data_IF_344970974811
#
_entry.id   IF_344970974811
#
_cell.length_a   1.000
_cell.length_b   1.000
_cell.length_c   1.000
_cell.angle_alpha   90.00
_cell.angle_beta   90.00
_cell.angle_gamma   90.00
#
_symmetry.space_group_name_H-M   'P 1'
#
loop_
_entity.id
_entity.type
_entity.pdbx_description
1 polymer ?
#
# COMPACT_ATOMS: atom_id res chain seq x y z
N UNK A 1 -21.88 -5.83 -20.52
CA UNK A 1 -21.96 -4.56 -19.29
C UNK A 1 -21.54 -4.76 -17.91
N UNK A 2 -21.27 -6.26 -17.61
CA UNK A 2 -20.32 -7.07 -16.44
C UNK A 2 -19.34 -6.43 -16.61
N UNK A 3 -18.19 -6.55 -17.71
CA UNK A 3 -16.83 -5.97 -17.45
C UNK A 3 -16.99 -4.40 -16.91
N UNK A 4 -17.46 -3.64 -18.24
CA UNK A 4 -18.07 -2.10 -17.29
C UNK A 4 -18.10 -1.90 -15.42
N UNK A 5 -18.99 -2.72 -15.36
CA UNK A 5 -19.44 -2.98 -13.50
C UNK A 5 -18.07 -2.89 -12.79
N UNK A 6 -17.00 -4.34 -13.31
CA UNK A 6 -16.13 -4.38 -12.80
C UNK A 6 -15.21 -3.60 -12.57
N UNK A 7 -15.50 -2.94 -13.89
CA UNK A 7 -13.84 -2.01 -14.23
C UNK A 7 -14.22 -1.06 -13.28
N UNK A 8 -15.86 -0.23 -12.88
CA UNK A 8 -15.88 0.89 -12.27
C UNK A 8 -15.98 0.76 -10.97
N UNK A 9 -15.66 -0.62 -10.36
CA UNK A 9 -15.88 -0.80 -8.86
C UNK A 9 -14.75 -1.00 -8.34
N UNK A 10 -13.34 -1.65 -9.66
CA UNK A 10 -11.88 -1.68 -8.97
C UNK A 10 -11.59 0.09 -8.94
N UNK A 11 -11.88 0.94 -10.00
CA UNK A 11 -11.12 1.92 -9.95
C UNK A 11 -12.33 2.61 -8.64
N UNK A 12 -13.40 2.50 -8.27
CA UNK A 12 -13.84 3.16 -7.33
C UNK A 12 -13.45 2.71 -5.69
N UNK A 13 -12.84 1.67 -5.59
CA UNK A 13 -11.94 1.08 -4.38
C UNK A 13 -10.61 1.77 -4.32
N UNK A 14 -9.89 1.58 -5.66
CA UNK A 14 -8.44 2.52 -5.48
C UNK A 14 -8.68 3.69 -5.34
N UNK A 15 -9.82 4.67 -5.71
CA UNK A 15 -9.80 5.99 -5.40
C UNK A 15 -10.01 6.15 -4.08
N UNK A 16 -11.08 5.31 -3.00
CA UNK A 16 -11.39 5.07 -1.90
C UNK A 16 -10.20 4.66 -0.75
N UNK A 17 -9.54 4.01 -1.22
CA UNK A 17 -8.24 3.31 -1.00
C UNK A 17 -7.42 4.10 -0.88
N UNK A 18 -7.25 5.03 -1.94
CA UNK A 18 -5.79 6.23 -1.94
C UNK A 18 -6.43 7.28 -1.50
N UNK A 19 -7.51 7.56 -1.38
CA UNK A 19 -7.89 8.89 0.10
C UNK A 19 -8.03 8.65 1.00
N UNK A 20 -7.97 7.21 1.72
CA UNK A 20 -8.40 6.77 3.27
C UNK A 20 -6.74 6.95 3.43
N UNK A 21 -6.06 5.81 2.44
CA UNK A 21 -4.78 6.33 2.83
C UNK A 21 -4.25 7.70 2.84
N UNK A 22 -4.03 8.23 2.22
CA UNK A 22 -3.52 10.11 2.46
C UNK A 22 -4.45 10.78 3.46
N UNK A 23 -5.61 10.24 3.79
CA UNK A 23 -6.35 10.84 5.01
C UNK A 23 -5.26 10.73 6.35
N UNK A 24 -5.29 8.59 6.52
CA UNK A 24 -4.36 8.76 7.75
C UNK A 24 -3.03 9.00 7.66
N UNK A 25 -2.57 9.25 6.28
CA UNK A 25 -1.01 9.73 6.84
C UNK A 25 -0.89 10.90 6.88
N UNK A 26 -1.52 11.64 6.99
CA UNK A 26 -2.01 13.33 7.33
C UNK A 26 -2.43 13.29 8.62
N UNK A 27 -2.51 12.39 9.13
CA UNK A 27 -3.10 12.40 10.75
C UNK A 27 -1.39 12.16 11.61
N UNK A 28 -1.51 13.17 12.84
CA UNK A 28 0.09 13.47 13.52
C UNK A 28 0.05 12.50 14.01
N UNK A 29 -0.12 11.13 14.40
CA UNK A 29 0.10 10.02 14.98
C UNK A 29 0.45 8.71 14.15
N UNK A 30 1.14 8.18 14.72
CA UNK A 30 2.53 6.85 14.00
C UNK A 30 1.41 5.71 13.56
N UNK A 31 0.32 5.41 14.43
CA UNK A 31 -0.37 4.46 14.25
C UNK A 31 -1.29 4.71 13.08
N UNK A 32 -1.93 5.40 13.27
CA UNK A 32 -2.86 6.05 11.70
C UNK A 32 -1.65 6.30 10.33
N UNK A 33 -0.42 6.69 10.53
CA UNK A 33 0.08 7.08 9.38
C UNK A 33 0.75 5.33 8.74
N UNK A 34 0.77 4.86 9.68
CA UNK A 34 1.24 2.85 9.40
C UNK A 34 -0.02 2.44 8.68
N UNK A 35 -1.27 2.53 9.32
CA UNK A 35 -2.34 1.87 8.80
C UNK A 35 -2.47 3.07 7.26
N UNK A 36 -2.62 3.96 7.12
CA UNK A 36 -2.43 4.79 5.77
C UNK A 36 -1.33 4.48 4.70
N UNK A 37 -0.50 3.65 5.00
CA UNK A 37 0.62 3.44 3.75
C UNK A 37 -0.01 2.41 3.80
N UNK A 38 -0.13 1.64 4.48
CA UNK A 38 -0.64 0.04 4.01
C UNK A 38 -2.00 0.04 3.09
N UNK A 39 -3.14 0.71 3.26
CA UNK A 39 -3.88 1.19 2.21
C UNK A 39 -3.56 1.66 1.44
N UNK A 40 -2.50 2.86 1.39
CA UNK A 40 -2.40 2.97 0.05
C UNK A 40 -1.26 2.16 -1.33
N UNK A 41 -0.44 1.49 0.01
CA UNK A 41 -0.14 -0.01 -0.80
C UNK A 41 -1.23 -1.05 -1.55
N UNK A 42 -2.02 -0.75 -0.60
CA UNK A 42 -3.19 -2.04 -1.16
C UNK A 42 -3.87 -1.20 -2.74
N UNK A 43 -4.00 -0.08 -2.49
CA UNK A 43 -4.78 0.84 -3.55
C UNK A 43 -4.08 0.37 -4.97
N UNK A 44 -2.31 0.51 -4.68
CA UNK A 44 -1.22 0.74 -5.60
C UNK A 44 -1.59 -0.68 -6.13
N UNK A 45 -1.82 -1.68 -5.37
CA UNK A 45 -1.12 -2.91 -5.90
C UNK A 45 -2.94 -3.72 -6.44
N UNK A 46 -3.76 -2.86 -6.28
CA UNK A 46 -5.33 -3.36 -6.76
C UNK A 46 -4.89 -2.58 -8.30
N UNK A 47 -4.11 -0.81 -8.34
CA UNK A 47 -3.87 -0.72 -9.50
C UNK A 47 -3.34 -0.96 -10.50
N UNK A 48 -2.30 -1.55 -10.10
CA UNK A 48 -0.80 -2.59 -10.94
C UNK A 48 -1.42 -3.60 -11.53
N UNK A 49 -2.72 -4.01 -10.49
CA UNK A 49 -3.41 -5.55 -11.09
C UNK A 49 -4.49 -5.04 -12.27
N UNK A 50 -4.78 -4.13 -11.99
CA UNK A 50 -5.79 -3.75 -13.06
C UNK A 50 -5.10 -3.17 -14.92
N UNK A 51 -4.14 -3.43 -14.91
CA UNK A 51 -3.41 -3.00 -16.09
C UNK A 51 -2.92 -3.93 -17.10
N UNK A 52 -3.63 -4.95 -16.49
CA UNK A 52 -3.24 -6.60 -17.20
C UNK A 52 -4.53 -6.91 -17.88
N UNK A 53 -5.65 -5.80 -17.81
CA UNK A 53 -6.76 -6.36 -18.07
C UNK A 53 -7.72 -7.21 -17.41
N UNK A 54 -8.63 -6.56 -17.10
CA UNK A 54 -9.60 -7.60 -16.21
C UNK A 54 -10.35 -8.93 -16.68
N UNK A 55 -9.56 -10.17 -17.14
CA UNK A 55 -10.49 -11.25 -17.57
C UNK A 55 -10.73 -11.69 -16.64
N UNK A 56 -11.90 -12.54 -16.26
CA UNK A 56 -12.31 -13.55 -15.77
C UNK A 56 -12.60 -14.66 -16.48
N UNK A 57 -11.74 -16.23 -15.60
CA UNK A 57 -11.84 -17.13 -16.44
C UNK A 57 -10.51 -17.68 -17.21
N UNK A 58 -9.64 -17.00 -17.42
CA UNK A 58 -8.48 -16.79 -17.99
C UNK A 58 -7.11 -16.52 -17.00
N UNK A 59 -6.86 -18.11 -15.87
CA UNK A 59 -5.77 -18.14 -15.71
C UNK A 59 -4.19 -18.08 -15.92
N UNK A 60 -3.44 -17.07 -15.87
CA UNK A 60 -2.13 -16.97 -16.08
C UNK A 60 -1.20 -18.33 -16.06
N UNK A 61 -1.76 -20.18 -16.42
CA UNK A 61 -0.80 -21.07 -16.29
C UNK A 61 -1.30 -21.72 -16.93
N UNK A 62 -0.01 -22.13 -17.97
CA UNK A 62 -0.03 -23.13 -19.09
C UNK A 62 -0.79 -24.38 -19.13
N UNK A 63 -1.45 -24.14 -19.83
CA UNK A 63 -2.71 -25.75 -19.76
C UNK A 63 -2.12 -26.41 -21.32
N UNK A 64 -2.01 -27.14 -21.46
CA UNK A 64 -1.24 -27.85 -22.36
C UNK A 64 -2.43 -28.40 -23.40
N UNK A 65 -3.68 -28.51 -22.84
CA UNK A 65 -4.75 -28.69 -23.39
C UNK A 65 -6.11 -27.66 -23.71
N UNK A 66 -5.85 -26.60 -22.84
CA UNK A 66 -6.86 -25.78 -22.85
C UNK A 66 -6.25 -24.77 -24.24
N UNK A 67 -7.74 -24.17 -24.98
CA UNK A 67 -7.48 -23.60 -26.13
C UNK A 67 -8.43 -22.11 -25.26
N UNK A 68 -7.84 -21.93 -23.81
CA UNK A 68 -8.43 -20.80 -23.32
C UNK A 68 -7.41 -19.48 -23.24
N UNK A 69 -8.23 -18.29 -23.76
CA UNK A 69 -7.27 -17.40 -23.71
C UNK A 69 -6.48 -17.28 -22.16
N UNK A 70 -5.19 -16.76 -22.32
CA UNK A 70 -4.06 -16.58 -21.00
C UNK A 70 -4.37 -14.79 -20.84
N UNK A 71 -4.61 -14.65 -19.40
CA UNK A 71 -4.04 -13.03 -19.09
C UNK A 71 -2.87 -13.01 -18.93
N UNK A 72 -2.27 -11.40 -19.25
CA UNK A 72 -0.64 -11.62 -19.01
C UNK A 72 -0.49 -11.20 -17.27
N UNK A 73 0.28 -12.36 -17.85
CA UNK A 73 1.33 -12.61 -16.04
C UNK A 73 1.91 -11.68 -15.38
N UNK A 74 2.63 -10.04 -16.30
CA UNK A 74 3.59 -9.36 -15.96
C UNK A 74 2.85 -8.61 -14.50
N UNK A 75 1.62 -8.09 -14.79
CA UNK A 75 1.03 -7.30 -13.64
C UNK A 75 0.84 -8.37 -12.31
N UNK A 76 0.68 -9.52 -12.35
CA UNK A 76 0.79 -10.51 -11.57
C UNK A 76 2.25 -10.65 -10.79
N UNK A 77 3.08 -10.70 -11.47
CA UNK A 77 4.52 -10.91 -10.97
C UNK A 77 4.72 -9.42 -10.15
N UNK A 78 4.56 -8.34 -10.69
CA UNK A 78 4.75 -6.96 -10.29
C UNK A 78 4.32 -6.73 -9.13
N UNK A 79 2.67 -7.29 -8.82
CA UNK A 79 1.60 -7.11 -7.20
C UNK A 79 2.96 -7.87 -6.55
N UNK A 80 2.96 -9.39 -7.00
CA UNK A 80 3.84 -10.17 -5.75
C UNK A 80 4.71 -9.45 -5.47
N UNK A 81 5.79 -9.12 -6.08
CA UNK A 81 6.86 -8.15 -5.84
C UNK A 81 6.68 -7.01 -4.89
N UNK A 82 5.52 -6.41 -5.14
CA UNK A 82 5.30 -5.33 -4.58
C UNK A 82 5.02 -5.06 -3.24
N UNK A 83 4.44 -6.66 -3.29
CA UNK A 83 3.86 -7.36 -1.92
C UNK A 83 4.63 -7.73 -0.58
N UNK A 84 5.79 -8.48 -1.01
CA UNK A 84 7.01 -8.95 -0.33
C UNK A 84 7.71 -7.27 0.08
N UNK A 85 7.96 -6.27 -0.85
CA UNK A 85 8.33 -5.16 -0.71
C UNK A 85 7.74 -4.46 0.62
N UNK A 86 6.34 -4.13 0.54
CA UNK A 86 5.51 -3.31 1.15
C UNK A 86 5.78 -4.05 2.26
N UNK A 87 5.42 -5.77 2.73
CA UNK A 87 5.98 -6.50 3.58
C UNK A 87 6.80 -6.10 4.58
N UNK A 88 8.27 -5.93 3.78
CA UNK A 88 9.77 -5.71 4.47
C UNK A 88 9.59 -3.61 5.18
N UNK A 89 9.24 -3.36 4.31
CA UNK A 89 8.92 -1.91 4.61
C UNK A 89 8.11 -1.46 5.34
N UNK A 90 6.87 -2.01 5.57
CA UNK A 90 5.67 -2.04 7.17
C UNK A 90 6.78 -1.97 8.13
N UNK A 91 7.35 -3.75 8.00
CA UNK A 91 7.73 -3.90 9.40
C UNK A 91 8.62 -3.61 9.94
N UNK A 92 9.64 -2.80 9.06
CA UNK A 92 10.98 -1.56 9.55
C UNK A 92 9.84 -0.39 10.24
N UNK A 93 8.95 0.32 9.55
CA UNK A 93 8.42 1.24 10.05
C UNK A 93 7.69 1.28 11.14
N UNK A 94 6.74 -0.15 11.60
CA UNK A 94 6.57 -0.91 12.86
C UNK A 94 7.70 -0.77 13.68
N UNK A 95 8.94 -1.16 13.58
CA UNK A 95 9.89 -1.52 14.34
C UNK A 95 10.24 -0.08 14.77
N UNK A 96 10.27 0.91 13.98
CA UNK A 96 10.81 1.59 14.57
C UNK A 96 9.72 3.43 14.99
N UNK A 97 8.69 2.85 14.77
CA UNK A 97 7.46 3.75 15.63
C UNK A 97 7.50 2.90 17.34
N UNK A 98 7.57 1.58 17.16
CA UNK A 98 7.41 1.07 18.11
C UNK A 98 8.56 1.35 18.87
N UNK A 99 9.90 1.70 18.57
CA UNK A 99 10.98 2.05 19.04
C UNK A 99 11.39 3.28 19.66
N UNK A 100 10.44 3.95 19.23
CA UNK A 100 10.25 5.59 18.89
C UNK A 100 9.27 6.01 20.36
N UNK A 101 8.37 5.13 20.63
CA UNK A 101 6.85 4.90 21.32
C UNK A 101 7.84 4.25 22.94
N UNK A 102 8.60 3.33 22.72
CA UNK A 102 9.59 3.17 24.29
C UNK A 102 10.16 3.82 24.89
N UNK A 103 10.69 4.52 23.83
CA UNK A 103 11.47 5.92 24.10
C UNK A 103 10.73 7.48 24.85
N UNK A 104 10.23 8.13 23.71
CA UNK A 104 9.45 8.79 23.91
C UNK A 104 7.83 9.06 24.82
N UNK A 105 7.57 7.49 25.30
CA UNK A 105 6.39 7.40 25.66
C UNK A 105 4.97 8.25 25.08
N UNK A 106 5.15 9.12 23.68
CA UNK A 106 3.89 9.25 22.87
C UNK A 106 4.33 8.91 21.85
N UNK A 107 3.63 8.84 20.95
CA UNK A 107 3.25 8.32 19.24
C UNK A 107 3.28 9.38 18.58
N UNK A 108 3.00 10.69 18.73
CA UNK A 108 2.75 11.78 17.79
C UNK A 108 4.29 11.91 17.09
N UNK A 109 4.24 12.79 15.74
CA UNK A 109 4.87 12.11 14.64
C UNK A 109 5.26 14.50 14.43
N UNK A 110 4.55 15.17 15.50
CA UNK A 110 4.68 16.68 15.57
C UNK A 110 5.24 17.10 16.77
N UNK A 111 6.43 16.28 17.03
CA UNK A 111 6.83 17.02 18.18
C UNK A 111 7.58 18.32 17.99
N UNK A 112 7.07 19.35 19.14
CA UNK A 112 7.62 20.79 18.99
C UNK A 112 9.17 20.44 19.12
N UNK A 113 10.24 21.53 18.31
CA UNK A 113 11.19 21.21 18.25
C UNK A 113 11.80 22.29 20.01
N UNK A 114 12.63 21.57 20.94
CA UNK A 114 12.99 22.05 22.22
C UNK A 114 14.18 23.52 21.72
N UNK A 115 14.29 24.97 22.11
CA UNK A 115 15.36 25.71 21.94
C UNK A 115 16.31 25.10 22.98
N UNK A 116 16.51 23.84 22.97
CA UNK A 116 17.66 23.47 24.16
C UNK A 116 18.62 22.60 23.32
N UNK A 117 18.13 22.00 21.90
CA UNK A 117 18.91 21.99 20.87
C UNK A 117 19.75 22.47 20.13
N UNK A 118 19.48 23.66 20.17
CA UNK A 118 20.41 24.70 19.41
C UNK A 118 21.94 25.23 19.97
N UNK A 119 21.93 24.82 21.11
CA UNK A 119 23.57 24.50 22.11
C UNK A 119 24.48 24.23 21.53
N UNK A 120 24.24 22.74 21.10
CA UNK A 120 25.64 21.75 21.04
C UNK A 120 26.72 21.95 19.97
N UNK A 121 25.73 22.67 18.73
CA UNK A 121 26.56 22.57 17.44
C UNK A 121 27.20 24.41 17.37
N UNK A 122 27.89 24.87 18.13
CA UNK A 122 28.41 26.22 18.84
C UNK A 122 30.12 26.28 19.40
#
# INVERSE_FOLDING_TARGET
>A
MEILSVEFLVASAVGLLTAAGIYLILRRRTFPVILGLSLLTYGVNIFLFATGRLRVDAPPILDKYAKVAYTDPLPQALVLTAIVISFGMTAVVVMIALAAYLSSKDDRIDMPHHPEDEGEDA
#
